data_IF_508022666440
#
_entry.id   IF_508022666440
#
_cell.length_a   1.000
_cell.length_b   1.000
_cell.length_c   1.000
_cell.angle_alpha   90.00
_cell.angle_beta   90.00
_cell.angle_gamma   90.00
#
_symmetry.space_group_name_H-M   'P 1'
#
loop_
_entity.id
_entity.type
_entity.pdbx_description
1 polymer ?
#
# COMPACT_ATOMS: atom_id res chain seq x y z
N UNK A 1 18.58 20.96 11.13
CA UNK A 1 17.44 20.57 10.93
C UNK A 1 17.67 19.07 9.96
N UNK A 2 17.79 17.99 10.52
CA UNK A 2 18.22 16.26 10.15
C UNK A 2 17.55 15.96 10.84
N UNK A 3 16.49 15.95 11.72
CA UNK A 3 15.97 14.25 12.20
C UNK A 3 14.68 14.80 11.45
N UNK A 4 14.79 13.38 10.50
CA UNK A 4 15.36 12.42 10.28
C UNK A 4 14.52 12.24 9.09
N UNK A 5 14.79 11.73 7.81
CA UNK A 5 14.40 11.85 6.68
C UNK A 5 13.90 10.08 6.82
N UNK A 6 15.50 9.45 6.90
CA UNK A 6 14.65 8.16 7.00
C UNK A 6 13.91 7.67 7.91
N UNK A 7 13.70 8.36 9.59
CA UNK A 7 12.50 8.45 10.34
C UNK A 7 10.70 8.37 9.66
N UNK A 8 11.24 9.14 9.12
CA UNK A 8 10.24 10.26 8.34
C UNK A 8 9.49 9.12 7.74
N UNK A 9 10.46 8.68 6.39
CA UNK A 9 9.91 7.89 5.69
C UNK A 9 9.72 6.35 6.26
N UNK A 10 10.19 5.73 7.21
CA UNK A 10 10.22 4.43 7.79
C UNK A 10 8.36 4.51 8.24
N UNK A 11 8.09 5.99 9.44
CA UNK A 11 6.63 6.31 9.89
C UNK A 11 5.75 6.60 9.06
N UNK A 12 6.08 6.98 7.91
CA UNK A 12 4.82 7.02 6.95
C UNK A 12 4.79 6.06 6.14
N UNK A 13 5.35 4.90 5.92
CA UNK A 13 5.47 3.93 5.07
C UNK A 13 4.78 2.81 5.94
N UNK A 14 5.22 2.90 7.38
CA UNK A 14 4.22 2.21 7.95
C UNK A 14 2.90 2.15 8.58
N UNK A 15 2.07 3.50 8.75
CA UNK A 15 1.42 4.00 8.82
C UNK A 15 0.54 3.87 7.46
N UNK A 16 1.22 4.22 6.39
CA UNK A 16 -0.10 3.79 5.46
C UNK A 16 0.08 2.53 4.37
N UNK A 17 1.73 1.42 5.17
CA UNK A 17 1.01 0.27 4.72
C UNK A 17 0.20 -0.12 5.42
N UNK A 18 -0.30 0.38 7.44
CA UNK A 18 -1.45 -0.92 8.32
C UNK A 18 -2.28 -0.29 7.16
N UNK A 19 -2.89 0.93 7.22
CA UNK A 19 -4.53 1.30 6.67
C UNK A 19 -4.48 0.95 4.96
N UNK A 20 -3.18 0.36 4.54
CA UNK A 20 -3.48 0.11 3.25
C UNK A 20 -3.98 -1.72 3.05
N UNK A 21 -3.26 -2.39 4.24
CA UNK A 21 -3.63 -3.42 4.65
C UNK A 21 -5.30 -3.95 4.90
N UNK A 22 -5.66 -2.78 6.22
CA UNK A 22 -7.22 -2.77 6.50
C UNK A 22 -8.23 -2.58 5.30
N UNK A 23 -7.82 -1.26 4.36
CA UNK A 23 -8.93 -1.61 3.36
C UNK A 23 -8.52 -2.54 2.40
N UNK A 24 -7.58 -3.16 2.22
CA UNK A 24 -7.07 -4.10 1.25
C UNK A 24 -7.91 -5.45 1.80
N UNK A 25 -8.30 -5.67 2.96
CA UNK A 25 -9.02 -6.35 3.59
C UNK A 25 -10.89 -6.61 4.05
N UNK A 26 -10.76 -4.77 3.22
CA UNK A 26 -12.53 -5.06 3.19
C UNK A 26 -12.48 -4.37 1.79
N UNK A 27 -12.19 -4.54 0.78
CA UNK A 27 -12.69 -4.47 -0.61
C UNK A 27 -12.49 -5.78 -0.97
N UNK A 28 -13.76 -6.13 -1.68
CA UNK A 28 -14.19 -6.95 -2.72
C UNK A 28 -13.58 -6.51 -4.15
N UNK A 29 -12.80 -7.74 -4.88
CA UNK A 29 -12.82 -7.18 -6.67
C UNK A 29 -13.63 -8.04 -7.49
N UNK A 30 -14.44 -7.07 -8.69
CA UNK A 30 -14.68 -7.67 -9.42
C UNK A 30 -13.67 -8.15 -10.18
N UNK A 31 -12.32 -7.56 -10.34
CA UNK A 31 -10.90 -8.68 -11.49
C UNK A 31 -10.25 -8.92 -10.52
N UNK A 32 -9.78 -10.55 -9.80
CA UNK A 32 -9.22 -10.76 -9.14
C UNK A 32 -7.50 -10.53 -9.96
N UNK A 33 -7.27 -9.91 -10.82
CA UNK A 33 -5.77 -9.69 -11.15
C UNK A 33 -5.43 -8.02 -10.88
N UNK A 34 -6.30 -7.54 -10.71
CA UNK A 34 -6.93 -5.77 -9.99
C UNK A 34 -5.99 -5.72 -8.95
N UNK A 35 -6.78 -7.45 -7.75
CA UNK A 35 -6.49 -7.25 -6.48
C UNK A 35 -5.39 -7.79 -5.94
N UNK A 36 -4.90 -8.58 -6.75
CA UNK A 36 -3.30 -9.42 -6.69
C UNK A 36 -2.31 -8.66 -6.86
N UNK A 37 -2.48 -7.42 -8.06
CA UNK A 37 -1.26 -6.55 -8.13
C UNK A 37 -1.33 -5.63 -6.91
N UNK A 38 -2.55 -5.21 -6.25
CA UNK A 38 -2.31 -4.63 -5.04
C UNK A 38 -1.63 -5.58 -3.97
N UNK A 39 -1.99 -6.73 -3.58
CA UNK A 39 -1.28 -7.61 -2.80
C UNK A 39 -0.32 -7.44 -3.05
N UNK A 40 0.44 -8.02 -4.43
CA UNK A 40 2.03 -7.46 -4.59
C UNK A 40 2.97 -6.42 -4.28
N UNK A 41 2.53 -5.65 -4.37
CA UNK A 41 2.52 -4.07 -4.19
C UNK A 41 3.02 -4.04 -1.99
N UNK A 42 2.03 -4.43 -1.88
CA UNK A 42 1.88 -4.39 -0.19
C UNK A 42 3.32 -5.25 0.40
N UNK A 43 3.16 -6.61 -0.34
CA UNK A 43 3.90 -7.49 -0.23
C UNK A 43 5.56 -7.14 -0.02
N UNK A 44 5.76 -6.45 -1.57
CA UNK A 44 6.81 -5.50 -1.58
C UNK A 44 6.97 -4.53 -0.84
N UNK A 45 6.28 -3.67 -0.41
CA UNK A 45 6.50 -2.72 0.35
C UNK A 45 6.86 -3.29 1.52
N UNK A 46 5.90 -3.98 2.37
CA UNK A 46 6.79 -5.20 3.56
C UNK A 46 7.79 -6.10 3.69
N UNK A 47 8.81 -6.29 2.17
CA UNK A 47 9.88 -6.83 2.04
C UNK A 47 10.70 -5.66 2.21
N UNK A 48 10.62 -4.60 1.54
CA UNK A 48 11.81 -3.29 1.15
C UNK A 48 11.74 -2.80 2.77
N UNK A 49 10.75 -2.23 3.34
CA UNK A 49 10.88 -1.99 5.01
C UNK A 49 11.70 -3.68 5.71
N UNK A 50 10.95 -4.04 5.76
CA UNK A 50 12.24 -5.45 6.76
C UNK A 50 13.61 -4.88 6.63
N UNK A 51 13.91 -4.99 5.24
CA UNK A 51 15.26 -4.53 4.33
C UNK A 51 16.47 -3.34 4.20
N UNK A 52 15.29 -2.39 5.18
CA UNK A 52 15.82 -1.47 5.21
C UNK A 52 16.05 -0.04 3.76
N UNK A 53 15.25 -1.03 2.98
CA UNK A 53 14.80 -0.32 1.87
C UNK A 53 13.71 1.13 1.59
N UNK A 54 14.14 2.20 2.22
CA UNK A 54 12.44 2.80 3.00
C UNK A 54 12.32 3.53 1.49
N UNK A 55 12.98 3.86 0.54
CA UNK A 55 12.70 4.28 -0.66
C UNK A 55 11.67 3.50 -1.59
N UNK A 56 12.26 2.45 -1.92
CA UNK A 56 11.06 1.65 -2.40
C UNK A 56 10.39 0.86 -1.36
N UNK A 57 10.16 1.11 -0.30
CA UNK A 57 8.98 0.57 0.97
C UNK A 57 7.78 1.68 0.54
N UNK A 58 8.51 2.85 0.69
CA UNK A 58 7.13 3.54 0.97
C UNK A 58 6.88 4.19 -0.77
N UNK A 59 7.52 3.93 -2.47
CA UNK A 59 7.02 3.64 -3.37
C UNK A 59 5.85 2.61 -3.30
N UNK A 60 5.99 1.45 -3.21
CA UNK A 60 5.44 0.39 -3.07
C UNK A 60 4.04 0.55 -2.42
N UNK A 61 3.88 1.02 -1.08
CA UNK A 61 2.45 1.20 -0.26
C UNK A 61 1.76 2.38 -0.72
N UNK A 62 3.10 3.24 -1.73
CA UNK A 62 1.93 4.35 -2.38
C UNK A 62 1.34 3.83 -3.90
N UNK A 63 1.91 2.78 -4.85
CA UNK A 63 1.29 2.10 -5.50
C UNK A 63 0.25 1.62 -5.36
N UNK A 64 0.56 0.44 -4.14
CA UNK A 64 -1.18 -0.27 -3.78
C UNK A 64 -2.37 0.87 -3.66
N UNK A 65 -1.83 1.59 -2.65
CA UNK A 65 -2.97 2.92 -2.10
C UNK A 65 -3.55 3.53 -3.26
N UNK A 66 -2.79 3.63 -4.84
CA UNK A 66 -3.30 4.47 -5.88
C UNK A 66 -3.96 3.33 -6.84
N UNK A 67 -3.91 1.97 -7.24
CA UNK A 67 -4.40 0.63 -7.59
C UNK A 67 -5.74 0.76 -6.39
N UNK A 68 -5.78 0.87 -5.38
CA UNK A 68 -7.32 0.48 -4.68
C UNK A 68 -7.86 2.14 -4.49
N UNK A 69 -7.14 2.97 -4.56
CA UNK A 69 -8.49 4.59 -5.01
C UNK A 69 -8.69 4.50 -6.65
N UNK A 70 -8.02 4.55 -7.38
CA UNK A 70 -8.60 4.20 -8.88
C UNK A 70 -9.26 2.98 -9.38
N UNK A 71 -9.16 1.58 -8.34
CA UNK A 71 -10.45 0.87 -8.71
C UNK A 71 -11.29 0.90 -8.00
N UNK A 72 -11.34 1.43 -6.82
CA UNK A 72 -13.02 2.49 -6.26
C UNK A 72 -13.33 3.55 -7.16
N UNK A 73 -12.92 4.40 -7.50
CA UNK A 73 -13.50 5.26 -8.51
C UNK A 73 -13.66 4.78 -9.55
N UNK A 74 -13.37 3.67 -10.60
CA UNK A 74 -13.64 3.14 -11.60
C UNK A 74 -14.62 1.98 -11.23
N UNK A 75 -15.37 1.39 -9.96
CA UNK A 75 -15.81 0.63 -9.48
C UNK A 75 -15.44 -0.66 -9.80
N UNK A 76 -14.07 -0.87 -9.69
CA UNK A 76 -13.26 -2.45 -10.14
C UNK A 76 -13.93 -2.98 -9.00
N UNK A 77 -13.42 -2.05 -7.52
CA UNK A 77 -12.98 -2.66 -6.49
C UNK A 77 -14.95 -1.84 -5.06
N UNK A 78 -15.27 -2.74 -4.12
CA UNK A 78 -16.53 -2.59 -3.77
C UNK A 78 -16.18 -2.57 -2.01
N UNK A 79 -16.08 -1.01 -1.73
CA UNK A 79 -16.09 -1.69 -0.35
C UNK A 79 -17.01 -2.65 0.25
N UNK A 80 -16.63 -3.85 1.49
CA UNK A 80 -17.45 -4.45 1.85
C UNK A 80 -18.05 -3.68 3.35
N UNK A 81 -19.01 -3.33 3.50
CA UNK A 81 -19.47 -2.68 4.93
C UNK A 81 -19.38 -3.54 5.99
#
# INVERSE_FOLDING_TARGET
MSRDLETDLESETLKWLGKAEILFGRISPKDNRFAENIAAFLSDSRHFLDNGDLIRAFEAVIWAWAWMEIGKEIGILVECE
#
